data_IF_956825473150
#
_entry.id   IF_956825473150
#
_cell.length_a   1.000
_cell.length_b   1.000
_cell.length_c   1.000
_cell.angle_alpha   90.00
_cell.angle_beta   90.00
_cell.angle_gamma   90.00
#
_symmetry.space_group_name_H-M   'P 1'
#
loop_
_entity.id
_entity.type
_entity.pdbx_description
1 polymer ?
#
# COMPACT_ATOMS: atom_id res chain seq x y z
N UNK A 1 -9.28 4.38 -8.38
CA UNK A 1 -8.14 3.65 -7.42
C UNK A 1 -8.63 2.30 -6.97
N UNK A 2 -9.42 1.29 -8.22
CA UNK A 2 -9.68 0.12 -8.12
C UNK A 2 -8.40 -1.19 -8.47
N UNK A 3 -7.73 0.04 -9.62
CA UNK A 3 -6.42 -1.05 -10.15
C UNK A 3 -5.67 -1.08 -9.33
N UNK A 4 -4.86 -0.32 -8.50
CA UNK A 4 -4.31 0.30 -7.43
C UNK A 4 -4.66 -0.41 -6.24
N UNK A 5 -5.58 -0.59 -5.81
CA UNK A 5 -5.68 -1.84 -4.70
C UNK A 5 -5.89 -3.09 -5.18
N UNK A 6 -5.71 -3.30 -6.44
CA UNK A 6 -6.05 -4.83 -7.01
C UNK A 6 -4.39 -4.98 -6.81
N UNK A 7 -3.74 -4.70 -7.11
CA UNK A 7 -2.34 -5.07 -7.17
C UNK A 7 -1.46 -4.68 -5.92
N UNK A 8 -2.04 -4.13 -4.92
CA UNK A 8 -1.47 -4.13 -3.45
C UNK A 8 -2.01 -5.31 -2.90
N UNK A 9 -3.30 -5.74 -3.11
CA UNK A 9 -3.77 -6.84 -2.88
C UNK A 9 -3.29 -8.18 -2.97
N UNK A 10 -2.87 -8.70 -4.45
CA UNK A 10 -2.26 -9.21 -4.47
C UNK A 10 -1.00 -9.80 -4.73
N UNK A 11 -0.35 -8.44 -3.90
CA UNK A 11 1.11 -8.38 -3.62
C UNK A 11 1.19 -8.59 -2.13
N UNK A 12 0.14 -9.13 -1.50
CA UNK A 12 0.07 -8.96 -0.26
C UNK A 12 0.25 -7.77 0.65
N UNK A 13 0.41 -6.30 -0.06
CA UNK A 13 0.21 -5.40 0.33
C UNK A 13 -0.78 -4.58 1.11
N UNK A 14 -0.90 -3.56 1.63
CA UNK A 14 -1.88 -3.22 2.90
C UNK A 14 -2.01 -1.68 2.43
N UNK A 15 -3.16 -1.07 2.44
CA UNK A 15 -3.32 0.76 2.78
C UNK A 15 -3.96 1.31 2.89
N UNK A 16 -4.01 2.61 3.75
CA UNK A 16 -4.38 2.83 4.58
C UNK A 16 -4.33 5.19 3.82
N UNK A 17 -5.59 5.23 4.32
CA UNK A 17 -6.02 6.61 3.86
C UNK A 17 -5.77 7.60 4.98
N UNK A 18 -5.55 8.73 4.75
CA UNK A 18 -5.20 9.62 6.07
C UNK A 18 -5.37 10.98 4.98
N UNK A 19 -7.12 11.40 5.47
CA UNK A 19 -7.42 13.17 4.86
C UNK A 19 -7.85 13.64 5.60
N UNK A 20 -7.31 15.09 5.36
CA UNK A 20 -7.68 16.28 6.52
C UNK A 20 -7.88 17.23 5.37
N UNK A 21 -9.49 17.49 6.19
CA UNK A 21 -10.11 19.27 5.41
C UNK A 21 -9.04 20.29 4.65
N UNK A 22 -8.60 20.45 3.87
CA UNK A 22 -7.90 22.08 3.91
C UNK A 22 -6.46 21.66 3.70
N UNK A 23 -6.23 20.52 4.00
CA UNK A 23 -4.41 19.74 3.97
C UNK A 23 -4.16 18.87 3.29
N UNK A 24 -5.11 18.08 2.87
CA UNK A 24 -5.34 17.01 1.85
C UNK A 24 -5.28 15.80 1.97
N UNK A 25 -4.77 14.84 1.50
CA UNK A 25 -5.12 13.41 1.56
C UNK A 25 -3.40 12.41 1.11
N UNK A 26 -3.43 11.64 2.03
CA UNK A 26 -2.12 10.82 2.07
C UNK A 26 -2.36 9.56 2.23
N UNK A 27 -1.97 9.05 1.03
CA UNK A 27 -1.85 7.06 1.20
C UNK A 27 -0.78 6.54 1.31
N UNK A 28 -0.92 5.52 2.16
CA UNK A 28 0.02 5.19 3.07
C UNK A 28 0.27 3.50 2.59
N UNK A 29 1.07 3.17 1.68
CA UNK A 29 0.80 2.07 0.87
C UNK A 29 2.16 1.13 1.62
N UNK A 30 1.94 -0.64 2.13
CA UNK A 30 3.13 -1.29 2.91
C UNK A 30 3.03 -2.50 1.97
N UNK A 31 3.72 -3.18 1.41
CA UNK A 31 4.45 -4.50 1.28
C UNK A 31 5.36 -5.16 2.01
N UNK A 32 5.26 -6.64 1.83
CA UNK A 32 6.24 -7.07 2.95
C UNK A 32 7.46 -6.76 1.77
N UNK A 33 8.51 -6.58 2.54
CA UNK A 33 10.25 -6.82 2.01
C UNK A 33 9.79 -8.35 1.76
N UNK A 34 10.59 -8.66 0.16
CA UNK A 34 11.14 -10.17 -0.06
C UNK A 34 12.32 -10.22 1.14
N UNK A 35 12.14 -11.23 1.25
CA UNK A 35 13.62 -12.20 1.67
C UNK A 35 14.18 -12.84 0.86
N UNK A 36 15.02 -12.30 0.07
CA UNK A 36 16.10 -13.32 -0.77
C UNK A 36 16.51 -14.69 0.75
N UNK A 37 16.29 -15.48 0.20
CA UNK A 37 16.37 -17.36 1.17
C UNK A 37 17.66 -17.37 0.55
N UNK A 38 18.81 -16.54 1.12
CA UNK A 38 20.50 -16.88 1.42
C UNK A 38 20.84 -18.55 1.56
N UNK A 39 20.45 -19.43 0.64
CA UNK A 39 20.93 -20.86 0.37
C UNK A 39 22.60 -21.17 0.53
#
# INVERSE_FOLDING_TARGET
MMVTYTIIKNHNGSVRVQSEENKGTTFHLSFPKWKQQDD
#
